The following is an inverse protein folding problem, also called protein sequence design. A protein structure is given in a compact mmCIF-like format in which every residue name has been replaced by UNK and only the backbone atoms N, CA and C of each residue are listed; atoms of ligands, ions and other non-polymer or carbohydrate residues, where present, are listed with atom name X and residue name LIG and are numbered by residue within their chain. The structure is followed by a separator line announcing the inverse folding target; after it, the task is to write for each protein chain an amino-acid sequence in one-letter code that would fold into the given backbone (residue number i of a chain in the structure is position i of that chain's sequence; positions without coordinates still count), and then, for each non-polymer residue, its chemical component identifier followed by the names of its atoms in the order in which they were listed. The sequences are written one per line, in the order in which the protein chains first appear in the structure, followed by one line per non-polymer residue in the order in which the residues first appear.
data_IF_949195191709
#
_entry.id   IF_949195191709
#
_cell.length_a   1.000
_cell.length_b   1.000
_cell.length_c   1.000
_cell.angle_alpha   90.00
_cell.angle_beta   90.00
_cell.angle_gamma   90.00
#
_symmetry.space_group_name_H-M   'P 1'
#
loop_
_entity.id
_entity.type
_entity.pdbx_description
1 polymer ?
#
# COMPACT_ATOMS: atom_id res chain seq x y z
N UNK A 1 -10.80 12.99 -15.90
CA UNK A 1 -9.21 12.59 -15.25
C UNK A 1 -8.77 13.83 -15.11
N UNK A 2 -9.27 15.11 -15.67
CA UNK A 2 -8.78 16.92 -15.13
C UNK A 2 -9.05 16.63 -13.20
N UNK A 3 -10.57 16.86 -13.03
CA UNK A 3 -11.11 16.86 -11.79
C UNK A 3 -10.47 16.23 -10.60
N UNK A 4 -10.01 14.79 -11.18
CA UNK A 4 -9.20 13.87 -10.23
C UNK A 4 -8.01 14.19 -10.01
N UNK A 5 -6.80 14.63 -11.50
CA UNK A 5 -5.28 14.96 -11.16
C UNK A 5 -5.23 16.38 -10.60
N UNK A 6 -6.56 17.79 -10.04
CA UNK A 6 -6.78 18.60 -9.49
C UNK A 6 -6.86 18.15 -8.34
N UNK A 7 -7.43 17.00 -7.54
CA UNK A 7 -7.93 16.58 -6.90
C UNK A 7 -6.11 16.60 -6.15
N UNK A 8 -5.69 15.68 -6.21
CA UNK A 8 -4.73 14.30 -6.38
C UNK A 8 -3.55 15.97 -5.94
N UNK A 9 -3.06 16.41 -7.12
CA UNK A 9 -2.20 17.81 -6.62
C UNK A 9 -2.73 18.34 -6.00
N UNK A 10 -3.77 18.93 -5.21
CA UNK A 10 -4.44 19.52 -4.15
C UNK A 10 -4.10 19.33 -3.29
N UNK A 11 -4.07 18.04 -2.63
CA UNK A 11 -3.79 16.91 -1.75
C UNK A 11 -2.59 16.83 -1.37
N UNK A 12 -1.95 16.80 -1.97
CA UNK A 12 -0.63 16.18 -2.17
C UNK A 12 0.33 17.61 -1.82
N UNK A 13 -0.23 18.53 -2.28
CA UNK A 13 0.80 19.33 -2.10
C UNK A 13 0.27 20.48 -0.53
N UNK A 14 -0.81 20.31 -0.17
CA UNK A 14 -1.06 20.38 1.22
C UNK A 14 -1.09 19.50 2.04
N UNK A 15 -0.73 18.26 1.78
CA UNK A 15 -0.45 17.19 2.75
C UNK A 15 0.95 17.43 3.98
N UNK A 16 0.57 17.67 5.27
CA UNK A 16 1.72 17.90 6.13
C UNK A 16 2.82 17.21 6.70
N UNK A 17 3.47 16.64 5.42
CA UNK A 17 4.44 15.94 5.62
C UNK A 17 5.99 15.61 6.02
N UNK A 18 6.66 15.02 6.79
CA UNK A 18 8.05 15.44 6.73
C UNK A 18 8.90 15.28 5.37
N UNK A 19 9.98 15.44 5.76
CA UNK A 19 11.20 14.62 4.51
C UNK A 19 11.52 13.78 3.80
N UNK A 20 11.39 13.35 4.88
CA UNK A 20 11.53 11.38 5.14
C UNK A 20 10.39 10.50 4.85
N UNK A 21 9.21 11.41 4.67
CA UNK A 21 7.52 10.75 4.74
C UNK A 21 7.57 9.64 3.65
N UNK A 22 7.02 8.37 3.97
CA UNK A 22 6.88 8.04 2.51
C UNK A 22 5.54 7.65 2.53
N UNK A 23 5.14 7.75 1.04
CA UNK A 23 3.54 8.42 0.25
C UNK A 23 3.67 6.36 -0.56
N UNK A 24 2.40 5.53 0.44
CA UNK A 24 1.84 4.61 -0.47
C UNK A 24 0.56 4.77 -0.55
N UNK A 25 0.23 5.15 -2.51
CA UNK A 25 -1.09 5.03 -2.91
C UNK A 25 -1.70 4.23 -3.60
N UNK A 26 -2.64 3.75 -3.11
CA UNK A 26 -3.22 2.23 -4.23
C UNK A 26 -3.96 3.34 -4.66
N UNK A 27 -4.20 2.45 -5.97
CA UNK A 27 -4.49 2.78 -7.49
C UNK A 27 -5.37 1.70 -8.09
N UNK A 28 -6.49 1.15 -8.87
CA UNK A 28 -6.41 0.25 -9.20
C UNK A 28 -6.77 0.78 -10.78
N UNK A 29 -7.00 -0.10 -11.94
CA UNK A 29 -7.19 0.12 -13.11
C UNK A 29 -8.30 0.15 -13.29
N UNK A 30 -8.72 1.67 -14.25
CA UNK A 30 -10.21 1.93 -14.68
C UNK A 30 -9.87 1.73 -15.99
N UNK A 31 -10.42 1.24 -16.68
CA UNK A 31 -11.45 0.88 -18.14
C UNK A 31 -12.58 2.21 -18.43
N UNK A 32 -12.62 2.65 -19.86
CA UNK A 32 -13.22 3.28 -20.50
C UNK A 32 -13.22 3.30 -22.21
N UNK A 33 -14.29 3.00 -22.54
CA UNK A 33 -14.55 3.10 -23.79
C UNK A 33 -14.16 1.65 -24.36
N UNK A 34 -13.49 0.31 -23.90
CA UNK A 34 -12.72 -0.51 -23.96
C UNK A 34 -11.15 -0.81 -23.95
N UNK A 35 -10.88 0.98 -23.36
CA UNK A 35 -9.11 0.83 -23.05
C UNK A 35 -9.34 0.64 -21.75
N UNK A 36 -7.63 0.75 -20.85
CA UNK A 36 -7.66 1.22 -19.71
C UNK A 36 -7.04 2.20 -19.97
N UNK A 37 -7.10 3.08 -18.74
CA UNK A 37 -6.65 4.59 -19.05
C UNK A 37 -5.89 4.44 -17.65
N UNK A 38 -4.14 5.18 -18.29
CA UNK A 38 -3.84 5.20 -17.30
C UNK A 38 -3.52 6.70 -16.70
N UNK A 39 -4.47 7.13 -15.62
CA UNK A 39 -4.92 8.66 -15.23
C UNK A 39 -4.39 8.90 -14.36
N UNK A 40 -3.46 8.39 -13.92
CA UNK A 40 -2.14 8.42 -12.73
C UNK A 40 -0.84 8.97 -13.35
N UNK A 41 -0.63 8.95 -14.47
CA UNK A 41 0.32 8.94 -15.61
C UNK A 41 0.61 10.99 -14.85
N UNK A 42 0.09 11.81 -15.40
CA UNK A 42 0.61 13.12 -15.41
C UNK A 42 0.15 13.50 -13.81
N UNK A 43 -0.15 13.22 -12.74
CA UNK A 43 0.00 13.16 -11.20
C UNK A 43 1.30 12.60 -10.91
N UNK A 44 1.53 11.57 -11.72
CA UNK A 44 2.95 11.04 -11.25
C UNK A 44 4.31 11.78 -11.80
N UNK A 45 3.68 12.52 -12.74
CA UNK A 45 5.02 13.36 -13.80
C UNK A 45 5.11 14.64 -12.41
N UNK A 46 3.70 15.16 -12.30
CA UNK A 46 3.64 16.58 -11.17
C UNK A 46 4.24 16.12 -9.55
N UNK A 47 4.16 14.60 -9.44
CA UNK A 47 4.82 14.65 -8.31
C UNK A 47 6.04 14.30 -7.95
N UNK A 48 6.93 13.96 -9.57
CA UNK A 48 8.64 14.05 -9.63
C UNK A 48 8.75 15.54 -9.59
N UNK A 49 7.89 16.40 -10.18
CA UNK A 49 8.17 18.15 -9.66
C UNK A 49 8.26 18.58 -8.39
N UNK A 50 7.40 18.00 -8.11
CA UNK A 50 7.21 18.53 -6.62
C UNK A 50 8.77 17.85 -5.70
N UNK A 51 9.29 17.46 -6.25
CA UNK A 51 10.23 16.40 -5.69
C UNK A 51 10.44 15.06 -5.12
N UNK A 52 9.49 14.35 -5.11
CA UNK A 52 9.03 12.95 -4.72
C UNK A 52 9.38 12.24 -5.99
N UNK A 53 10.20 11.60 -5.15
CA UNK A 53 10.68 9.90 -6.26
C UNK A 53 9.60 8.93 -6.67
N UNK A 54 9.67 8.54 -7.86
CA UNK A 54 8.90 7.14 -7.82
C UNK A 54 9.62 6.14 -7.40
N UNK A 55 9.62 5.82 -5.92
CA UNK A 55 10.94 4.69 -5.31
C UNK A 55 10.22 3.49 -5.37
N UNK A 56 9.18 3.26 -5.51
CA UNK A 56 8.31 1.59 -5.31
C UNK A 56 7.34 1.95 -6.48
N UNK A 57 7.12 0.25 -6.79
CA UNK A 57 5.16 0.08 -7.12
C UNK A 57 5.60 -1.67 -6.98
N UNK A 58 4.51 -1.07 -5.87
CA UNK A 58 3.90 -2.86 -5.74
C UNK A 58 2.60 -3.16 -5.77
N UNK A 59 2.14 -4.77 -5.97
CA UNK A 59 0.69 -5.01 -6.02
C UNK A 59 0.47 -5.46 -5.30
N UNK A 60 -0.72 -5.21 -4.67
CA UNK A 60 -1.86 -6.01 -4.24
C UNK A 60 -2.70 -6.70 -4.82
N UNK A 61 -2.00 -8.45 -4.34
CA UNK A 61 -3.02 -9.36 -4.75
C UNK A 61 -4.05 -9.31 -4.10
N UNK A 62 -5.06 -9.32 -4.42
CA UNK A 62 -6.79 -9.65 -4.37
C UNK A 62 -7.44 -11.19 -3.37
N UNK A 63 -6.25 -11.83 -4.49
CA UNK A 63 -7.29 -13.50 -4.82
C UNK A 63 -7.75 -13.72 -6.28
N UNK A 64 -8.56 -14.15 -5.89
CA UNK A 64 -9.27 -14.59 -7.67
C UNK A 64 -10.18 -13.36 -7.95
N UNK A 65 -10.16 -13.38 -9.03
CA UNK A 65 -11.39 -12.22 -9.89
C UNK A 65 -12.37 -12.54 -9.53
N UNK A 66 -13.10 -11.05 -9.54
CA UNK A 66 -14.49 -11.04 -9.65
C UNK A 66 -15.06 -11.92 -10.80
N UNK A 67 -16.28 -12.98 -10.56
CA UNK A 67 -17.03 -13.51 -11.80
C UNK A 67 -17.39 -12.66 -12.68
N UNK A 68 -18.02 -12.70 -14.16
CA UNK A 68 -18.26 -11.91 -14.63
C UNK A 68 -17.52 -11.94 -16.18
N UNK A 69 -18.46 -11.39 -16.93
CA UNK A 69 -17.81 -11.02 -18.64
C UNK A 69 -17.29 -9.57 -18.38
N UNK A 70 -15.73 -9.66 -18.90
CA UNK A 70 -14.99 -8.59 -18.26
C UNK A 70 -14.75 -8.03 -20.34
N UNK A 71 -15.45 -8.11 -21.13
CA UNK A 71 -15.74 -8.05 -22.24
C UNK A 71 -14.06 -8.68 -23.24
N UNK A 72 -13.68 -10.12 -22.97
CA UNK A 72 -12.54 -10.39 -23.24
C UNK A 72 -11.47 -10.18 -22.82
N UNK A 73 -11.33 -9.70 -21.58
CA UNK A 73 -10.31 -9.03 -20.81
C UNK A 73 -10.38 -10.36 -19.46
N UNK A 74 -9.18 -10.34 -18.78
CA UNK A 74 -9.40 -11.47 -17.49
C UNK A 74 -9.80 -10.66 -16.56
N UNK A 75 -10.29 -11.49 -15.22
CA UNK A 75 -11.20 -10.87 -14.17
C UNK A 75 -10.05 -10.35 -13.37
N UNK A 76 -10.49 -8.92 -13.26
CA UNK A 76 -9.24 -8.22 -12.38
C UNK A 76 -8.98 -8.87 -10.53
N UNK A 77 -8.24 -8.81 -10.39
CA UNK A 77 -7.73 -9.65 -9.19
C UNK A 77 -6.52 -8.58 -8.20
N UNK A 78 -5.95 -7.82 -8.83
CA UNK A 78 -5.50 -6.45 -8.26
C UNK A 78 -5.11 -5.31 -8.60
N UNK A 79 -4.35 -4.74 -7.66
CA UNK A 79 -4.43 -3.15 -7.65
C UNK A 79 -2.86 -2.83 -7.70
N UNK A 80 -2.13 -1.44 -7.55
CA UNK A 80 -0.96 -1.23 -7.78
C UNK A 80 -0.80 -0.18 -6.09
N UNK A 81 0.15 -0.20 -5.52
CA UNK A 81 0.48 0.72 -4.91
C UNK A 81 1.77 1.75 -4.93
N UNK A 82 1.62 2.38 -5.78
CA UNK A 82 2.63 3.51 -5.86
C UNK A 82 3.65 4.10 -4.47
N UNK A 83 4.48 3.96 -4.73
CA UNK A 83 5.21 4.38 -3.44
C UNK A 83 5.84 5.92 -3.92
N UNK A 84 6.23 7.06 -3.08
CA UNK A 84 6.89 7.88 -3.50
C UNK A 84 7.54 8.23 -2.02
N UNK A 85 8.59 8.95 -2.21
CA UNK A 85 9.35 9.33 -1.32
C UNK A 85 10.30 10.50 -1.50
N UNK A 86 11.17 11.29 -0.51
CA UNK A 86 11.98 12.46 -0.59
C UNK A 86 12.86 12.23 -0.02
N UNK A 87 13.48 10.94 0.69
CA UNK A 87 14.44 9.80 1.68
C UNK A 87 13.98 8.43 1.40
N UNK A 88 14.88 7.80 1.02
CA UNK A 88 14.40 6.39 1.52
C UNK A 88 14.69 5.95 2.80
N UNK A 89 13.36 4.99 3.16
CA UNK A 89 13.65 4.09 4.48
C UNK A 89 13.88 3.04 3.60
N UNK A 90 14.45 2.25 4.96
CA UNK A 90 14.43 1.00 4.92
C UNK A 90 13.41 0.19 5.51
N UNK A 91 12.81 -0.84 4.32
CA UNK A 91 11.43 -1.63 5.13
C UNK A 91 11.85 -2.18 5.99
N UNK A 92 10.76 -2.50 7.51
CA UNK A 92 11.49 -3.05 8.43
C UNK A 92 10.74 -4.81 8.09
N UNK A 93 11.65 -5.21 9.01
CA UNK A 93 12.01 -7.22 8.49
C UNK A 93 10.46 -7.68 9.28
N UNK A 94 9.42 -7.78 8.35
CA UNK A 94 8.21 -8.13 9.30
C UNK A 94 7.88 -9.88 8.49
N UNK A 95 8.40 -10.05 8.06
CA UNK A 95 8.08 -11.34 7.35
C UNK A 95 8.99 -12.17 7.95
N UNK A 96 8.56 -13.55 8.30
CA UNK A 96 9.35 -14.60 8.96
C UNK A 96 10.24 -15.13 8.03
N UNK A 97 11.52 -15.66 8.42
CA UNK A 97 12.25 -16.24 7.22
C UNK A 97 12.06 -18.15 7.21
N UNK A 98 12.00 -18.46 5.80
CA UNK A 98 11.24 -19.96 6.06
C UNK A 98 12.73 -20.58 6.59
N UNK A 99 13.79 -20.27 6.29
CA UNK A 99 15.17 -21.11 6.53
C UNK A 99 15.98 -20.32 7.61
N UNK A 100 15.31 -19.55 8.81
CA UNK A 100 15.50 -18.78 10.10
C UNK A 100 16.50 -19.83 10.78
N UNK A 101 18.12 -19.49 10.58
CA UNK A 101 19.09 -19.80 11.35
C UNK A 101 19.71 -20.93 10.58
N UNK A 102 19.23 -21.19 9.18
CA UNK A 102 19.94 -22.25 8.01
C UNK A 102 21.21 -21.02 7.64
N UNK A 103 22.37 -22.28 7.48
CA UNK A 103 23.36 -21.06 6.43
C UNK A 103 23.51 -20.95 5.67
N UNK A 104 23.21 -19.36 4.95
CA UNK A 104 23.17 -18.86 3.66
C UNK A 104 24.44 -20.01 2.44
N UNK A 105 23.96 -20.38 1.69
CA UNK A 105 24.29 -21.40 0.62
C UNK A 105 25.06 -20.90 -0.19
N UNK A 106 25.98 -21.38 -0.99
CA UNK A 106 26.41 -20.72 -1.63
C UNK A 106 25.98 -20.37 -3.10
N UNK A 107 26.03 -19.79 -3.89
CA UNK A 107 25.37 -19.28 -5.12
C UNK A 107 26.08 -18.06 -6.11
N UNK A 108 25.82 -17.88 -7.18
CA UNK A 108 26.20 -16.90 -8.02
C UNK A 108 24.98 -15.77 -8.41
N UNK A 109 25.26 -14.29 -8.26
CA UNK A 109 24.17 -13.80 -8.85
C UNK A 109 24.52 -12.79 -9.78
N UNK A 110 23.62 -12.86 -11.05
CA UNK A 110 24.09 -12.51 -12.53
C UNK A 110 23.94 -11.21 -12.18
N UNK A 111 24.82 -10.23 -12.36
CA UNK A 111 24.89 -8.62 -12.39
C UNK A 111 24.13 -8.29 -14.13
N UNK A 112 23.97 -6.86 -13.92
CA UNK A 112 23.42 -6.36 -15.52
C UNK A 112 23.97 -6.88 -16.53
N UNK A 113 25.31 -6.57 -16.24
CA UNK A 113 26.72 -6.68 -17.52
C UNK A 113 26.82 -8.51 -17.75
N UNK A 114 26.02 -9.49 -16.88
CA UNK A 114 25.98 -10.60 -17.08
C UNK A 114 27.37 -11.16 -16.13
N UNK A 115 28.13 -10.93 -15.65
CA UNK A 115 29.05 -11.11 -14.60
C UNK A 115 28.39 -11.76 -13.39
N UNK A 116 29.29 -12.79 -12.87
CA UNK A 116 28.34 -14.11 -12.34
C UNK A 116 29.36 -13.36 -10.94
N UNK A 117 28.87 -12.70 -9.89
CA UNK A 117 29.34 -12.25 -8.32
C UNK A 117 28.59 -13.11 -7.56
N UNK A 118 29.65 -13.49 -6.48
CA UNK A 118 29.31 -13.89 -4.75
C UNK A 118 27.99 -13.99 -4.65
N UNK A 119 27.00 -14.38 -3.94
CA UNK A 119 25.94 -13.83 -3.15
C UNK A 119 26.89 -13.19 -1.40
N UNK A 120 26.00 -12.12 -1.58
CA UNK A 120 26.82 -11.48 -0.39
C UNK A 120 26.23 -12.04 1.08
N UNK A 121 26.46 -12.51 1.86
CA UNK A 121 26.31 -13.24 3.20
C UNK A 121 26.61 -14.73 3.25
N UNK A 122 26.97 -15.23 2.14
CA UNK A 122 26.82 -16.67 1.92
C UNK A 122 28.09 -16.83 3.00
N UNK A 123 27.47 -18.28 4.07
CA UNK A 123 28.23 -18.95 5.25
C UNK A 123 27.83 -17.56 6.45
N UNK A 124 26.71 -16.90 6.63
CA UNK A 124 26.36 -16.17 7.58
C UNK A 124 24.87 -17.02 7.77
N UNK A 125 24.37 -16.88 9.02
CA UNK A 125 22.76 -17.43 9.41
C UNK A 125 21.87 -16.50 8.39
N UNK A 126 20.97 -17.42 8.32
CA UNK A 126 19.84 -16.16 7.66
C UNK A 126 19.16 -15.78 8.82
N UNK A 127 18.69 -14.56 8.86
CA UNK A 127 18.17 -14.14 9.58
C UNK A 127 16.52 -14.55 9.60
N UNK A 128 16.19 -14.25 11.31
CA UNK A 128 14.61 -14.54 11.75
C UNK A 128 13.33 -14.15 10.97
N UNK A 129 13.82 -12.68 10.89
CA UNK A 129 12.70 -12.10 9.57
C UNK A 129 13.51 -11.61 8.77
N UNK A 130 12.24 -11.46 7.46
CA UNK A 130 12.99 -10.83 6.50
C UNK A 130 11.68 -9.33 6.33
N UNK A 131 12.25 -8.38 5.09
CA UNK A 131 11.45 -7.80 3.96
C UNK A 131 10.50 -8.21 3.78
N UNK A 132 9.07 -7.37 3.36
CA UNK A 132 8.31 -8.01 2.51
C UNK A 132 8.31 -8.40 1.12
N UNK A 133 7.88 -8.75 0.72
CA UNK A 133 7.67 -9.11 -0.82
C UNK A 133 7.33 -8.02 -1.55
N UNK A 134 7.26 -7.79 -3.05
CA UNK A 134 6.93 -6.35 -3.49
C UNK A 134 5.15 -6.90 -3.71
N UNK A 135 4.53 -8.10 -3.50
CA UNK A 135 3.51 -8.61 -3.92
C UNK A 135 3.30 -8.59 -2.30
N UNK A 136 2.03 -7.53 -2.09
CA UNK A 136 0.90 -8.31 -1.02
C UNK A 136 -0.31 -9.16 -1.42
N UNK A 137 -0.51 -10.18 -0.74
CA UNK A 137 -1.04 -11.49 -1.32
C UNK A 137 -2.24 -11.21 0.30
N UNK A 138 -2.91 -10.44 0.07
CA UNK A 138 -3.99 -9.92 1.10
C UNK A 138 -5.40 -10.73 0.56
N UNK A 139 -6.64 -11.18 0.85
CA UNK A 139 -7.79 -11.08 0.33
C UNK A 139 -8.62 -10.03 0.27
N UNK A 140 -9.39 -9.55 -0.90
CA UNK A 140 -10.19 -8.72 -0.81
C UNK A 140 -11.00 -8.82 0.08
N UNK A 141 -11.82 -7.57 1.03
CA UNK A 141 -12.46 -7.84 1.95
C UNK A 141 -14.09 -8.52 1.05
N UNK A 142 -14.74 -9.08 1.92
CA UNK A 142 -15.94 -10.13 1.44
C UNK A 142 -16.75 -9.69 1.99
N UNK A 143 -18.09 -9.12 1.67
CA UNK A 143 -19.10 -8.52 2.06
C UNK A 143 -19.24 -7.06 2.96
N UNK A 144 -20.62 -6.85 3.43
CA UNK A 144 -20.85 -5.49 3.78
C UNK A 144 -19.99 -5.20 5.00
N UNK A 145 -19.66 -3.70 5.23
CA UNK A 145 -19.39 -3.40 6.92
C UNK A 145 -20.10 -3.75 8.43
N UNK A 146 -21.23 -4.85 7.68
CA UNK A 146 -22.13 -5.00 8.79
C UNK A 146 -23.09 -4.19 9.38
N UNK A 147 -23.28 -3.79 10.60
CA UNK A 147 -23.95 -3.03 11.54
C UNK A 147 -23.10 -1.88 11.69
N UNK A 148 -21.94 -1.63 10.88
CA UNK A 148 -21.33 -0.14 10.32
C UNK A 148 -22.17 0.19 9.59
N UNK A 149 -22.43 0.12 8.69
CA UNK A 149 -23.24 0.58 7.40
C UNK A 149 -22.43 -0.08 6.22
N UNK A 150 -22.35 1.07 4.90
CA UNK A 150 -22.03 0.25 3.63
C UNK A 150 -21.10 1.38 3.25
N UNK A 151 -20.11 0.65 2.44
CA UNK A 151 -19.05 1.38 1.67
C UNK A 151 -18.69 0.79 0.51
N UNK A 152 -18.38 1.84 -0.59
CA UNK A 152 -18.27 0.76 -2.03
C UNK A 152 -17.43 -0.08 -2.56
N UNK A 153 -15.89 0.58 -1.43
CA UNK A 153 -14.53 0.27 -1.31
C UNK A 153 -13.83 0.01 -0.34
N UNK A 154 -13.58 -1.30 -0.13
CA UNK A 154 -13.23 -0.72 1.87
C UNK A 154 -11.91 -1.57 1.38
N UNK A 155 -10.60 -0.98 2.13
CA UNK A 155 -9.51 -1.88 1.95
C UNK A 155 -9.16 -3.20 3.15
N UNK A 156 -8.74 -4.41 3.21
CA UNK A 156 -8.94 -5.18 4.18
C UNK A 156 -7.59 -4.46 5.17
N UNK A 157 -7.96 -4.47 6.56
CA UNK A 157 -7.17 -3.74 7.50
C UNK A 157 -5.76 -4.75 6.92
N UNK A 158 -5.59 -5.87 7.05
CA UNK A 158 -4.20 -6.24 7.04
C UNK A 158 -3.67 -5.99 6.08
N UNK A 159 -3.88 -5.43 4.93
CA UNK A 159 -3.31 -4.88 4.26
C UNK A 159 -2.68 -3.47 4.41
N UNK A 160 -3.33 -2.78 5.07
CA UNK A 160 -2.75 -1.44 6.04
C UNK A 160 -2.18 -2.08 6.68
N UNK A 161 -2.07 -2.61 7.56
CA UNK A 161 -1.16 -3.54 8.59
C UNK A 161 0.33 -3.53 8.66
N UNK A 162 0.36 -4.65 6.99
CA UNK A 162 1.18 -4.54 6.00
C UNK A 162 1.93 -3.73 5.74
N UNK A 163 1.51 -2.64 5.43
CA UNK A 163 2.42 -1.46 4.72
C UNK A 163 2.70 -0.56 5.67
N UNK A 164 2.18 -0.19 6.72
CA UNK A 164 2.32 0.16 7.93
C UNK A 164 3.72 -0.27 8.76
N UNK A 165 3.45 -1.74 9.14
CA UNK A 165 4.15 -2.51 9.92
C UNK A 165 6.40 -2.30 8.73
N UNK A 166 5.72 -2.34 7.47
CA UNK A 166 6.88 -2.46 7.03
C UNK A 166 7.30 -0.75 6.42
N UNK A 167 6.86 0.24 6.80
CA UNK A 167 7.39 1.85 6.83
C UNK A 167 7.37 2.31 7.72
N UNK A 168 6.83 2.07 8.80
CA UNK A 168 6.51 3.12 10.28
C UNK A 168 7.32 2.35 11.29
N UNK A 169 7.46 3.05 12.53
CA UNK A 169 7.47 1.75 13.56
C UNK A 169 6.49 2.04 14.62
N UNK A 170 6.20 1.59 15.89
CA UNK A 170 5.52 2.19 16.87
C UNK A 170 5.23 3.52 17.04
N UNK A 171 4.53 4.41 17.58
CA UNK A 171 4.09 5.75 17.83
C UNK A 171 4.09 6.70 17.01
N UNK A 172 4.84 6.49 15.65
CA UNK A 172 4.90 7.03 14.14
C UNK A 172 3.32 7.54 13.81
N UNK A 173 3.68 8.76 13.28
CA UNK A 173 2.42 9.34 12.86
C UNK A 173 1.88 9.30 11.71
N UNK A 174 0.53 8.51 10.93
CA UNK A 174 0.35 8.35 9.68
C UNK A 174 -1.02 9.73 9.14
N UNK A 175 -0.63 9.96 8.09
CA UNK A 175 -1.42 10.81 7.54
C UNK A 175 -2.17 10.10 6.21
N UNK A 176 -3.86 10.28 6.68
CA UNK A 176 -5.07 9.67 5.64
C UNK A 176 -5.26 10.86 4.96
N UNK A 177 -5.24 11.07 3.87
CA UNK A 177 -6.26 12.62 3.44
C UNK A 177 -8.13 11.65 2.49
N UNK A 178 -7.69 10.31 2.58
CA UNK A 178 -9.24 10.04 2.01
C UNK A 178 -9.53 8.89 2.71
N UNK A 179 -10.06 9.01 3.93
CA UNK A 179 -10.42 7.75 5.27
C UNK A 179 -11.58 6.90 5.22
N UNK A 180 -12.33 7.46 3.89
CA UNK A 180 -13.69 6.50 3.65
C UNK A 180 -14.35 6.36 5.12
N UNK A 181 -14.35 4.66 5.24
CA UNK A 181 -14.93 3.97 6.15
C UNK A 181 -13.91 3.54 7.34
N UNK A 182 -12.34 4.51 7.69
CA UNK A 182 -11.52 4.35 8.51
C UNK A 182 -10.99 2.92 8.56
N UNK A 183 -10.80 2.70 7.90
CA UNK A 183 -9.58 0.85 7.55
C UNK A 183 -8.11 1.55 8.08
N UNK A 184 -7.79 3.09 7.75
CA UNK A 184 -6.50 3.49 7.92
C UNK A 184 -6.26 3.29 9.93
N UNK A 185 -7.44 4.04 9.95
CA UNK A 185 -7.72 4.22 11.53
C UNK A 185 -7.26 2.94 12.33
N UNK A 186 -8.18 1.92 12.38
CA UNK A 186 -8.26 0.73 12.56
C UNK A 186 -6.73 -0.17 12.62
N UNK A 187 -6.40 0.26 11.58
CA UNK A 187 -4.71 -0.38 11.29
C UNK A 187 -3.84 0.02 12.00
N UNK A 188 -3.63 1.37 11.81
CA UNK A 188 -2.81 2.52 13.02
C UNK A 188 -2.82 1.93 14.71
N UNK A 189 -4.54 1.98 15.15
CA UNK A 189 -4.33 1.77 16.26
C UNK A 189 -3.87 -0.05 16.69
N UNK A 190 -4.41 -0.79 15.77
CA UNK A 190 -3.80 -2.20 16.29
C UNK A 190 -2.51 -2.39 15.96
N UNK A 191 -1.64 -1.11 15.15
CA UNK A 191 -0.19 -1.80 14.92
C UNK A 191 0.68 -0.72 16.00
N UNK A 192 -0.22 0.21 17.06
CA UNK A 192 0.31 1.28 17.46
C UNK A 192 0.60 2.16 17.47
N UNK A 193 -0.17 2.53 15.89
CA UNK A 193 0.74 4.15 15.50
C UNK A 193 -0.78 4.97 15.66
N UNK A 194 0.00 6.27 15.47
CA UNK A 194 -1.15 7.55 15.84
C UNK A 194 -1.77 7.69 13.90
N UNK A 195 -2.97 8.06 14.16
CA UNK A 195 -3.80 8.28 12.81
C UNK A 195 -4.27 9.97 12.23
N UNK A 196 -4.06 10.89 11.41
CA UNK A 196 -4.56 12.10 11.31
C UNK A 196 -5.57 11.48 10.00
N UNK A 197 -6.75 11.59 10.03
CA UNK A 197 -7.26 11.36 8.83
C UNK A 197 -8.31 12.77 8.36
N UNK A 198 -9.09 12.15 7.02
CA UNK A 198 -9.79 13.47 6.63
C UNK A 198 -10.51 12.36 5.96
N UNK A 199 -11.67 13.26 6.07
CA UNK A 199 -13.11 12.64 4.98
C UNK A 199 -13.93 13.89 4.66
N UNK A 200 -14.06 14.12 3.58
CA UNK A 200 -15.24 14.96 3.14
C UNK A 200 -16.70 14.91 3.08
N UNK A 201 -17.17 13.48 3.49
CA UNK A 201 -18.45 12.71 3.51
C UNK A 201 -18.72 12.63 5.05
N UNK A 202 -19.41 13.65 5.41
CA UNK A 202 -19.71 13.31 7.30
C UNK A 202 -20.68 12.19 7.31
N UNK A 203 -21.10 11.23 6.40
CA UNK A 203 -21.85 9.87 6.90
C UNK A 203 -20.17 8.82 6.58
N UNK A 204 -19.49 8.94 6.38
CA UNK A 204 -18.43 8.00 5.94
C UNK A 204 -17.33 8.70 7.02
N UNK A 205 -17.57 10.03 7.78
CA UNK A 205 -16.81 10.29 9.01
C UNK A 205 -17.26 9.47 10.40
N UNK A 206 -19.02 9.07 10.57
CA UNK A 206 -19.72 8.75 11.15
C UNK A 206 -19.60 7.13 10.97
N UNK A 207 -19.65 6.73 9.74
CA UNK A 207 -18.68 5.25 9.84
C UNK A 207 -17.67 4.92 10.03
N UNK A 208 -16.95 5.49 9.97
CA UNK A 208 -15.17 5.38 10.26
C UNK A 208 -14.89 5.53 12.02
N UNK A 209 -16.04 5.96 12.41
CA UNK A 209 -15.86 6.28 13.95
C UNK A 209 -16.69 4.99 14.52
N UNK A 210 -17.51 4.35 13.91
CA UNK A 210 -18.35 3.51 14.56
C UNK A 210 -17.67 2.08 14.58
N UNK A 211 -16.66 2.07 13.07
CA UNK A 211 -16.13 1.02 12.91
C UNK A 211 -14.79 0.92 13.96
N UNK A 212 -13.89 2.17 14.13
CA UNK A 212 -13.20 2.08 15.22
C UNK A 212 -13.30 1.61 16.26
N UNK A 213 -14.38 2.27 17.41
CA UNK A 213 -14.95 1.95 18.26
C UNK A 213 -15.53 0.18 18.40
N UNK A 214 -15.94 -0.21 17.31
CA UNK A 214 -16.39 -1.70 17.07
C UNK A 214 -14.90 -2.26 17.35
N UNK A 215 -13.85 -2.11 16.79
CA UNK A 215 -12.21 -2.60 16.30
C UNK A 215 -11.85 -2.50 17.46
N UNK A 216 -11.89 -1.55 18.72
CA UNK A 216 -11.19 -1.37 20.08
C UNK A 216 -11.81 -1.47 21.08
N UNK A 217 -13.22 -1.37 21.68
CA UNK A 217 -13.85 -2.15 22.38
C UNK A 217 -14.46 0.00 22.76
#
# INVERSE_FOLDING_TARGET
VGDWDALMQGVFAAAPVTADAQLLVNLGLVHRDGEWIPYWEDWTLWMRAQGWRRFGWYVWDQGPGLPGDWNGRLAPSHEFIFHFNRQPRKPNKTVESKHAGETLGGGGLRGADGTVHRKTGTGNAIQSHRIPDSVFRIMRHKGGLGAAGSHPAVFPVALVEAVLEAFTDPGDLVFEPFCGSGTQLIAAERTGRRCCAVELDPVYCDVAVRRWEMATG
#
